data_IF_385939218955
#
_entry.id   IF_385939218955
#
_cell.length_a   1.000
_cell.length_b   1.000
_cell.length_c   1.000
_cell.angle_alpha   90.00
_cell.angle_beta   90.00
_cell.angle_gamma   90.00
#
_symmetry.space_group_name_H-M   'P 1'
#
loop_
_entity.id
_entity.type
_entity.pdbx_description
1 polymer ?
#
# COMPACT_ATOMS: atom_id res chain seq x y z
N UNK A 1 -18.46 -28.70 3.76
CA UNK A 1 -17.83 -27.93 3.30
C UNK A 1 -18.12 -26.40 4.03
N UNK A 2 -17.58 -25.59 4.69
CA UNK A 2 -17.79 -24.23 4.82
C UNK A 2 -18.49 -23.88 3.93
N UNK A 3 -19.64 -22.62 4.33
CA UNK A 3 -20.00 -21.75 3.12
C UNK A 3 -18.87 -20.23 3.05
N UNK A 4 -18.62 -20.28 1.84
CA UNK A 4 -17.85 -18.93 1.60
C UNK A 4 -18.32 -18.11 2.17
N UNK A 5 -16.72 -17.48 3.31
CA UNK A 5 -17.03 -16.16 3.34
C UNK A 5 -17.81 -14.89 2.74
N UNK A 6 -19.04 -14.82 2.97
CA UNK A 6 -19.43 -13.75 2.28
C UNK A 6 -19.03 -12.62 1.89
N UNK A 7 -18.12 -11.96 2.83
CA UNK A 7 -16.89 -10.91 2.82
C UNK A 7 -16.15 -10.98 2.12
N UNK A 8 -15.04 -12.02 2.38
CA UNK A 8 -14.13 -12.30 1.23
C UNK A 8 -14.87 -12.47 -0.24
N UNK A 9 -15.72 -12.95 -0.53
CA UNK A 9 -16.17 -13.00 -1.41
C UNK A 9 -16.99 -11.63 -2.28
N UNK A 10 -17.41 -10.76 -1.25
CA UNK A 10 -17.68 -9.44 -1.99
C UNK A 10 -16.64 -8.72 -2.29
N UNK A 11 -15.52 -8.71 -1.51
CA UNK A 11 -14.26 -7.95 -1.70
C UNK A 11 -13.67 -8.54 -2.96
N UNK A 12 -13.42 -9.85 -3.34
CA UNK A 12 -13.47 -10.42 -4.05
C UNK A 12 -13.44 -9.70 -6.23
N UNK A 13 -15.21 -9.92 -5.33
CA UNK A 13 -15.26 -9.01 -6.79
C UNK A 13 -15.47 -7.57 -6.75
N UNK A 14 -15.45 -6.85 -5.48
CA UNK A 14 -15.09 -5.41 -5.77
C UNK A 14 -13.71 -5.18 -6.55
N UNK A 15 -12.65 -5.86 -6.25
CA UNK A 15 -11.69 -6.24 -6.66
C UNK A 15 -11.43 -6.47 -8.16
N UNK A 16 -11.91 -6.86 -8.73
CA UNK A 16 -11.95 -7.74 -9.90
C UNK A 16 -12.61 -6.35 -10.90
N UNK A 17 -14.19 -6.00 -10.39
CA UNK A 17 -14.76 -4.95 -10.75
C UNK A 17 -13.23 -3.77 -10.61
N UNK A 18 -13.08 -3.41 -9.76
CA UNK A 18 -12.00 -1.95 -9.82
C UNK A 18 -10.73 -2.11 -11.09
N UNK A 19 -9.97 -3.67 -10.65
CA UNK A 19 -8.96 -3.80 -12.14
C UNK A 19 -9.87 -3.65 -13.53
N UNK A 20 -11.01 -4.04 -13.29
CA UNK A 20 -11.63 -3.83 -14.74
C UNK A 20 -11.79 -2.18 -15.43
N UNK A 21 -12.00 -1.74 -14.25
CA UNK A 21 -12.39 0.16 -14.68
C UNK A 21 -10.93 0.82 -14.45
N UNK A 22 -9.78 0.25 -14.63
CA UNK A 22 -8.71 0.52 -14.31
C UNK A 22 -8.05 0.96 -13.61
N UNK A 23 -8.35 0.90 -12.33
CA UNK A 23 -7.86 1.37 -10.91
C UNK A 23 -6.77 -0.60 -11.07
N UNK A 24 -5.68 0.19 -10.45
CA UNK A 24 -4.81 -0.56 -9.62
C UNK A 24 -5.30 -1.00 -8.22
N UNK A 25 -5.07 -2.06 -7.66
CA UNK A 25 -5.85 -2.38 -6.03
C UNK A 25 -4.31 -3.22 -5.48
N UNK A 26 -4.40 -3.02 -4.11
CA UNK A 26 -3.88 -3.66 -3.24
C UNK A 26 -4.65 -4.28 -1.94
N UNK A 27 -4.45 -5.10 -1.60
CA UNK A 27 -4.48 -5.59 -0.44
C UNK A 27 -3.93 -4.40 0.58
N UNK A 28 -4.57 -4.51 2.32
CA UNK A 28 -3.62 -3.61 3.02
C UNK A 28 -2.73 -3.59 3.43
N UNK A 29 -2.10 -4.89 3.89
CA UNK A 29 -0.60 -4.83 3.69
C UNK A 29 0.34 -4.76 3.01
N UNK A 30 -0.01 -5.15 1.57
CA UNK A 30 0.40 -4.45 0.28
C UNK A 30 0.31 -3.27 0.28
N UNK A 31 -0.30 -2.45 0.32
CA UNK A 31 -0.02 -1.02 0.42
C UNK A 31 0.12 -0.35 1.71
N UNK A 32 0.41 -1.21 2.80
CA UNK A 32 1.54 -0.93 4.07
C UNK A 32 2.37 -0.63 3.11
N UNK A 33 3.47 -1.52 2.74
CA UNK A 33 4.51 -2.47 1.80
C UNK A 33 4.84 -1.14 1.00
N UNK A 34 3.77 -0.63 0.09
CA UNK A 34 4.12 0.27 -1.03
C UNK A 34 4.68 1.58 -0.05
N UNK A 35 3.73 1.95 1.18
CA UNK A 35 4.15 3.52 1.92
C UNK A 35 5.65 3.43 2.40
N UNK A 36 5.72 2.06 3.03
CA UNK A 36 7.03 1.54 3.62
C UNK A 36 8.54 2.12 2.58
N UNK A 37 7.93 1.44 1.73
CA UNK A 37 8.87 2.14 0.48
C UNK A 37 9.15 3.32 0.27
N UNK A 38 7.97 4.32 -0.08
CA UNK A 38 7.92 5.68 -0.01
C UNK A 38 8.35 6.07 1.28
N UNK A 39 8.65 5.79 2.14
CA UNK A 39 9.26 6.19 3.24
C UNK A 39 10.69 6.43 3.15
N UNK A 40 10.83 4.92 2.78
CA UNK A 40 11.94 4.40 2.96
C UNK A 40 12.93 5.68 1.63
N UNK A 41 12.54 5.52 0.40
CA UNK A 41 13.04 6.69 -0.60
C UNK A 41 13.61 7.86 -0.07
N UNK A 42 12.23 8.29 0.63
CA UNK A 42 12.14 9.94 1.25
C UNK A 42 13.36 9.86 2.59
N UNK A 43 13.88 9.21 2.85
CA UNK A 43 14.62 8.93 3.90
C UNK A 43 16.16 8.55 3.21
N UNK A 44 16.45 8.11 2.42
CA UNK A 44 17.98 8.11 1.80
C UNK A 44 18.06 8.80 1.11
N UNK A 45 19.29 9.39 1.26
CA UNK A 45 20.27 10.42 0.77
C UNK A 45 21.26 9.92 -0.10
N UNK A 46 22.17 11.27 -0.43
CA UNK A 46 23.60 10.58 -1.18
C UNK A 46 23.41 10.04 -2.70
N UNK A 47 24.20 9.55 -3.27
CA UNK A 47 24.20 8.56 -4.38
C UNK A 47 24.75 7.49 -4.34
N UNK A 48 24.76 6.41 -5.62
CA UNK A 48 24.93 4.83 -5.00
C UNK A 48 26.63 4.78 -5.08
N UNK A 49 26.89 3.97 -4.19
CA UNK A 49 28.37 4.27 -4.57
C UNK A 49 28.93 2.74 -5.23
N UNK A 50 27.97 1.83 -5.51
CA UNK A 50 28.21 0.72 -6.23
C UNK A 50 27.13 -0.33 -5.91
N UNK A 51 27.10 -1.83 -6.72
CA UNK A 51 26.29 -2.19 -6.43
C UNK A 51 26.74 -3.54 -5.55
N UNK A 52 26.33 -4.21 -4.62
CA UNK A 52 26.44 -5.35 -3.41
C UNK A 52 26.94 -6.62 -3.95
N UNK A 53 27.84 -7.28 -3.58
CA UNK A 53 28.25 -8.71 -4.22
C UNK A 53 27.13 -9.66 -4.13
N UNK A 54 26.29 -9.68 -3.22
CA UNK A 54 25.08 -10.51 -2.46
C UNK A 54 24.31 -9.47 -2.54
N UNK A 55 22.72 -10.12 -1.93
CA UNK A 55 21.79 -9.30 -1.16
C UNK A 55 22.10 -9.33 0.02
N UNK A 56 21.68 -7.52 0.26
CA UNK A 56 22.01 -7.07 1.54
C UNK A 56 20.76 -6.68 2.13
N UNK A 57 20.19 -6.76 3.48
CA UNK A 57 18.92 -6.20 3.86
C UNK A 57 19.54 -4.43 4.94
N UNK A 58 18.65 -3.73 4.47
CA UNK A 58 18.91 -2.44 5.49
C UNK A 58 17.85 -2.37 6.20
N UNK A 59 18.30 -1.38 7.37
CA UNK A 59 17.38 -1.35 7.96
C UNK A 59 17.46 0.33 7.70
N UNK A 60 16.32 0.57 7.57
CA UNK A 60 16.33 2.10 6.73
C UNK A 60 15.59 3.29 8.05
N UNK A 61 15.79 4.07 8.62
CA UNK A 61 15.78 4.89 9.61
C UNK A 61 14.20 5.93 9.25
N UNK A 62 12.96 5.68 9.01
CA UNK A 62 11.87 7.05 8.58
C UNK A 62 11.51 7.99 9.82
N UNK A 63 10.40 8.61 9.13
CA UNK A 63 9.88 9.28 10.58
C UNK A 63 8.76 8.65 11.37
N UNK A 64 8.62 7.46 10.81
CA UNK A 64 7.18 6.02 11.49
C UNK A 64 8.01 5.37 11.93
N UNK A 65 9.19 5.23 11.44
CA UNK A 65 10.35 3.64 12.54
C UNK A 65 11.41 3.67 11.24
N UNK A 66 11.29 2.01 11.65
CA UNK A 66 12.51 1.23 10.66
C UNK A 66 11.73 0.67 9.47
N UNK A 67 12.18 1.02 8.39
CA UNK A 67 11.61 0.06 7.19
C UNK A 67 12.59 -0.70 7.06
N UNK A 68 12.51 -1.94 6.82
CA UNK A 68 13.54 -3.51 6.10
C UNK A 68 13.01 -3.48 4.51
N UNK A 69 14.46 -3.12 3.73
CA UNK A 69 14.16 -3.41 2.58
C UNK A 69 15.56 -3.89 1.85
N UNK A 70 15.50 -5.59 1.15
CA UNK A 70 16.40 -5.86 0.58
C UNK A 70 17.02 -5.27 -0.50
N UNK A 71 18.34 -5.13 -1.06
CA UNK A 71 18.80 -4.74 -2.39
C UNK A 71 19.42 -5.86 -3.06
N UNK A 72 19.32 -5.97 -4.12
CA UNK A 72 20.58 -6.92 -4.72
C UNK A 72 20.35 -6.32 -6.61
N UNK A 73 21.38 -5.20 -6.93
CA UNK A 73 21.53 -5.27 -8.48
C UNK A 73 20.19 -5.01 -9.03
N UNK A 74 20.23 -3.53 -8.50
CA UNK A 74 18.63 -2.41 -8.58
C UNK A 74 17.45 -2.90 -8.46
N UNK A 75 17.11 -4.31 -7.77
CA UNK A 75 15.96 -5.00 -7.07
C UNK A 75 15.79 -5.00 -5.90
N UNK A 76 14.51 -4.39 -5.53
CA UNK A 76 14.00 -4.98 -4.72
C UNK A 76 13.80 -6.51 -3.87
N UNK A 77 14.21 -7.23 -3.30
CA UNK A 77 13.59 -8.58 -3.19
C UNK A 77 13.08 -8.69 -1.89
N UNK A 78 12.06 -9.42 -1.60
CA UNK A 78 10.65 -9.96 -0.81
C UNK A 78 11.55 -11.01 0.13
N UNK A 79 12.64 -11.56 -0.40
CA UNK A 79 13.37 -12.60 1.35
C UNK A 79 14.21 -11.61 1.58
N UNK A 80 14.78 -12.19 2.57
CA UNK A 80 15.82 -11.36 3.91
C UNK A 80 17.10 -12.00 3.11
N UNK A 81 18.05 -11.13 2.91
CA UNK A 81 19.49 -11.18 2.27
C UNK A 81 20.73 -10.70 4.04
N UNK A 82 21.74 -10.83 4.34
CA UNK A 82 22.75 -10.58 4.62
C UNK A 82 22.00 -9.32 5.17
N UNK A 83 22.35 -8.99 6.64
CA UNK A 83 22.22 -7.43 7.34
C UNK A 83 23.52 -6.45 6.88
N UNK A 84 23.12 -5.48 6.37
CA UNK A 84 24.01 -4.31 6.65
C UNK A 84 25.02 -4.22 6.99
N UNK A 85 26.06 -3.92 7.04
CA UNK A 85 26.95 -3.53 7.76
C UNK A 85 27.39 -2.08 8.23
N UNK A 86 27.69 -1.30 9.14
CA UNK A 86 27.76 -0.02 8.92
C UNK A 86 28.52 0.58 7.57
N UNK A 87 29.48 0.20 7.52
CA UNK A 87 30.19 0.52 6.05
C UNK A 87 29.86 0.26 5.15
N UNK A 88 29.14 -0.83 4.67
CA UNK A 88 28.16 -0.87 3.74
C UNK A 88 26.98 -0.18 3.96
N UNK A 89 26.10 0.02 4.76
CA UNK A 89 24.88 0.99 4.77
C UNK A 89 25.20 2.26 3.97
N UNK A 90 26.32 2.82 4.49
CA UNK A 90 26.57 4.08 4.02
C UNK A 90 26.99 4.34 2.21
N UNK A 91 27.59 3.01 1.68
CA UNK A 91 27.79 3.22 -0.13
C UNK A 91 26.84 2.38 -0.82
N UNK A 92 25.66 1.40 -0.08
CA UNK A 92 24.82 0.79 -0.76
C UNK A 92 23.34 1.05 -0.67
N UNK A 93 23.32 1.96 0.57
CA UNK A 93 21.75 2.55 0.65
C UNK A 93 21.18 3.08 0.07
N UNK A 94 21.95 4.35 -0.71
CA UNK A 94 21.58 5.20 -1.74
C UNK A 94 21.29 4.09 -3.43
N UNK A 95 21.86 3.02 -3.35
CA UNK A 95 21.50 2.20 -4.57
C UNK A 95 19.97 1.99 -4.33
N UNK A 96 19.23 1.51 -2.83
CA UNK A 96 17.74 1.25 -2.65
C UNK A 96 16.94 2.13 -3.48
N UNK A 97 17.18 3.33 -3.52
CA UNK A 97 16.51 4.15 -4.59
C UNK A 97 16.00 3.84 -5.40
N UNK A 98 16.94 3.20 -6.66
CA UNK A 98 16.42 2.55 -7.99
C UNK A 98 15.91 1.74 -7.54
N UNK A 99 15.92 0.83 -6.82
CA UNK A 99 14.60 -0.49 -6.69
C UNK A 99 13.53 0.27 -6.79
N UNK A 100 13.14 0.91 -5.40
CA UNK A 100 11.60 1.43 -5.33
C UNK A 100 11.16 2.31 -6.30
N UNK A 101 11.98 3.02 -7.47
CA UNK A 101 11.63 3.59 -8.48
C UNK A 101 11.65 2.69 -9.38
N UNK A 102 12.14 1.59 -9.27
CA UNK A 102 11.60 0.55 -10.46
C UNK A 102 10.29 -0.14 -10.12
N UNK A 103 10.08 -0.75 -8.93
CA UNK A 103 8.83 -0.75 -8.11
C UNK A 103 7.69 -0.37 -7.82
N UNK A 104 7.98 1.19 -7.67
CA UNK A 104 6.82 1.76 -7.59
C UNK A 104 6.43 2.77 -8.72
N UNK A 105 7.42 3.64 -9.50
CA UNK A 105 7.60 4.20 -10.59
C UNK A 105 6.42 5.48 -10.35
N UNK A 106 5.53 5.75 -11.42
CA UNK A 106 4.67 6.67 -11.43
C UNK A 106 4.10 6.69 -10.04
N UNK A 107 3.87 5.94 -9.28
CA UNK A 107 2.98 5.71 -8.12
C UNK A 107 3.90 6.59 -7.01
N UNK A 108 5.30 6.68 -7.02
CA UNK A 108 5.81 6.79 -6.11
C UNK A 108 5.54 8.22 -5.64
N UNK A 109 5.70 9.44 -6.29
CA UNK A 109 5.13 11.01 -6.18
C UNK A 109 3.61 10.88 -5.20
N UNK A 110 2.71 10.27 -5.52
CA UNK A 110 1.32 9.83 -5.25
C UNK A 110 1.56 9.65 -3.84
N UNK A 111 2.74 8.43 -3.53
CA UNK A 111 2.64 7.61 -2.34
C UNK A 111 2.80 8.65 -0.64
N UNK A 112 4.13 9.44 -1.95
CA UNK A 112 5.58 10.14 -0.81
C UNK A 112 4.00 11.11 0.57
N UNK A 113 3.55 11.66 -0.17
CA UNK A 113 2.31 12.70 0.81
C UNK A 113 1.19 11.69 1.94
N UNK A 114 1.73 10.00 1.67
CA UNK A 114 0.61 9.46 1.96
C UNK A 114 1.48 8.42 3.31
N UNK A 115 2.64 8.70 3.00
CA UNK A 115 3.45 8.40 4.50
C UNK A 115 3.06 8.51 5.60
N UNK A 116 2.56 9.45 6.00
CA UNK A 116 2.47 9.72 7.41
C UNK A 116 1.48 9.02 7.81
N UNK A 117 0.36 8.53 6.92
CA UNK A 117 -1.00 7.15 7.36
C UNK A 117 0.05 6.15 7.73
N UNK A 118 0.91 5.87 7.88
CA UNK A 118 1.58 4.42 8.70
C UNK A 118 1.92 4.90 10.25
N UNK A 119 2.14 6.01 10.12
CA UNK A 119 1.11 5.82 11.72
C UNK A 119 -0.11 5.62 12.13
N UNK A 120 -1.14 5.16 11.44
CA UNK A 120 -2.15 4.60 11.53
C UNK A 120 -2.15 3.22 10.94
N UNK A 121 -1.13 2.46 10.83
CA UNK A 121 -1.24 1.03 10.69
C UNK A 121 -2.16 -0.14 10.82
N UNK A 122 -2.60 0.28 12.22
CA UNK A 122 -4.25 -0.26 12.24
C UNK A 122 -5.22 0.02 11.71
N UNK A 123 -5.25 1.44 11.25
CA UNK A 123 -6.69 1.48 10.88
C UNK A 123 -6.99 1.24 9.47
N UNK A 124 -5.25 1.38 8.25
CA UNK A 124 -5.26 0.67 7.59
C UNK A 124 -5.61 -0.94 6.90
N UNK A 125 -5.08 -1.23 8.50
CA UNK A 125 -5.39 -2.59 7.79
C UNK A 125 -6.94 -3.35 8.41
N UNK A 126 -7.74 -2.52 9.26
CA UNK A 126 -8.74 -2.48 8.63
C UNK A 126 -10.19 -2.11 7.39
N UNK A 127 -9.09 -1.34 6.61
CA UNK A 127 -9.95 -1.44 5.26
C UNK A 127 -10.06 -2.56 4.38
N UNK A 128 -10.94 -2.69 3.61
CA UNK A 128 -11.59 -3.55 2.49
C UNK A 128 -9.81 -3.73 1.22
N UNK A 129 -9.92 -3.02 0.82
CA UNK A 129 -9.08 -2.66 -0.11
C UNK A 129 -8.52 -1.19 -0.16
N UNK A 130 -7.41 -1.30 -1.13
CA UNK A 130 -7.03 0.42 -1.36
C UNK A 130 -6.95 0.27 -3.19
N UNK A 131 -7.15 1.07 -3.17
CA UNK A 131 -7.32 1.11 -5.00
C UNK A 131 -6.53 2.99 -5.28
N UNK A 132 -5.72 2.56 -6.83
CA UNK A 132 -5.20 4.21 -7.34
C UNK A 132 -5.73 4.10 -8.45
N UNK A 133 -5.97 5.26 -9.47
CA UNK A 133 -6.76 5.73 -10.79
C UNK A 133 -6.38 7.33 -10.59
N UNK A 134 -5.68 8.20 -11.88
CA UNK A 134 -5.57 9.38 -12.37
C UNK A 134 -5.00 10.00 -11.34
N UNK A 135 -3.77 9.40 -10.95
CA UNK A 135 -2.99 9.83 -9.74
C UNK A 135 -3.45 9.76 -8.44
N UNK A 136 -4.51 9.31 -7.97
CA UNK A 136 -5.35 9.48 -6.85
C UNK A 136 -5.06 8.15 -6.24
N UNK A 137 -5.12 7.80 -4.89
CA UNK A 137 -5.30 6.57 -3.55
C UNK A 137 -6.53 6.99 -2.82
N UNK A 138 -7.35 5.97 -3.39
CA UNK A 138 -8.83 5.21 -2.38
C UNK A 138 -8.56 4.43 -1.33
N UNK A 139 -8.95 4.38 -0.12
CA UNK A 139 -9.32 3.74 0.85
C UNK A 139 -10.77 2.95 0.41
N UNK A 140 -10.70 2.04 0.13
CA UNK A 140 -12.12 1.16 -0.50
C UNK A 140 -12.47 0.32 0.46
N UNK A 141 -14.27 0.77 1.35
CA UNK A 141 -14.97 -0.08 1.56
C UNK A 141 -16.19 -0.76 0.76
N UNK A 142 -16.02 -1.95 0.90
CA UNK A 142 -16.79 -2.86 0.32
C UNK A 142 -18.22 -3.19 1.29
N UNK A 143 -19.14 -3.32 0.68
CA UNK A 143 -20.34 -3.98 1.36
C UNK A 143 -21.17 -4.98 0.02
N UNK A 144 -21.47 -6.07 1.02
CA UNK A 144 -22.59 -7.05 0.39
C UNK A 144 -24.16 -6.47 0.81
N UNK A 145 -24.66 -6.89 -0.34
CA UNK A 145 -26.32 -7.33 0.01
C UNK A 145 -27.06 -6.36 1.25
N UNK A 146 -27.03 -5.46 1.30
CA UNK A 146 -27.99 -4.67 2.78
C UNK A 146 -26.87 -4.26 3.53
N UNK A 147 -25.57 -4.12 3.66
CA UNK A 147 -24.51 -3.93 4.35
C UNK A 147 -24.34 -2.39 4.44
N UNK A 148 -24.85 -2.04 5.58
CA UNK A 148 -24.90 -0.26 6.29
C UNK A 148 -23.34 -0.18 6.19
N UNK A 149 -22.69 1.12 6.34
CA UNK A 149 -21.52 1.71 6.64
C UNK A 149 -21.89 2.21 8.12
N UNK A 150 -21.23 1.33 8.77
CA UNK A 150 -21.16 1.63 10.32
C UNK A 150 -20.43 2.67 10.90
N UNK A 151 -21.06 3.59 11.94
CA UNK A 151 -20.33 4.44 12.75
C UNK A 151 -18.99 4.74 12.41
N UNK A 152 -18.35 3.72 13.17
CA UNK A 152 -17.34 3.06 13.18
C UNK A 152 -16.26 3.40 11.90
N UNK A 153 -17.19 2.99 10.59
CA UNK A 153 -16.46 3.25 9.54
C UNK A 153 -16.36 4.67 8.90
N UNK A 154 -17.44 5.40 9.32
CA UNK A 154 -16.95 7.23 9.34
C UNK A 154 -16.35 7.36 10.12
N UNK A 155 -15.94 6.99 11.31
CA UNK A 155 -14.62 7.73 12.22
C UNK A 155 -13.28 6.62 11.41
N UNK A 156 -13.32 5.87 10.66
CA UNK A 156 -11.67 5.48 10.35
C UNK A 156 -11.81 6.27 8.92
N UNK A 157 -12.50 6.72 8.12
CA UNK A 157 -12.26 8.11 7.21
C UNK A 157 -11.98 8.84 8.11
N UNK A 158 -12.19 9.41 8.82
CA UNK A 158 -11.92 10.66 10.02
C UNK A 158 -10.77 10.08 10.33
N UNK A 159 -9.90 9.31 10.32
CA UNK A 159 -8.88 8.56 10.98
C UNK A 159 -7.30 8.77 10.11
N UNK A 160 -8.12 8.25 8.54
CA UNK A 160 -7.01 8.16 7.55
C UNK A 160 -7.47 9.47 6.38
N UNK A 161 -7.17 10.57 7.74
CA UNK A 161 -6.91 11.90 6.38
C UNK A 161 -6.09 12.03 5.48
N UNK A 162 -6.34 12.29 4.24
CA UNK A 162 -5.59 12.31 3.08
C UNK A 162 -5.38 11.52 1.99
N UNK A 163 -6.38 10.21 2.59
CA UNK A 163 -6.75 9.53 1.07
C UNK A 163 -8.29 9.20 0.69
N UNK A 164 -8.81 9.37 -0.45
CA UNK A 164 -10.07 9.06 -0.24
C UNK A 164 -10.73 8.26 -0.25
N UNK A 165 -11.73 8.40 -0.24
CA UNK A 165 -12.68 7.05 0.39
C UNK A 165 -13.32 6.81 -0.86
N UNK A 166 -13.84 5.22 -1.37
CA UNK A 166 -14.46 4.77 -2.50
C UNK A 166 -15.66 3.84 -1.43
N UNK A 167 -16.85 3.58 -1.36
CA UNK A 167 -17.34 2.53 -1.27
C UNK A 167 -17.91 1.75 -2.53
N UNK A 168 -17.78 0.50 -2.34
CA UNK A 168 -18.43 -0.37 -3.27
C UNK A 168 -19.11 -1.21 -2.91
N UNK A 169 -20.30 -1.25 -3.31
CA UNK A 169 -21.61 -2.41 -3.28
C UNK A 169 -21.26 -3.00 -3.75
N UNK A 170 -21.38 -4.34 -3.39
CA UNK A 170 -21.50 -5.52 -4.51
C UNK A 170 -22.79 -6.56 -4.19
N UNK A 171 -23.64 -6.66 -4.94
CA UNK A 171 -24.98 -7.07 -4.85
C UNK A 171 -24.78 -8.28 -5.32
N UNK A 172 -24.94 -9.41 -4.42
CA UNK A 172 -24.64 -11.03 -5.07
C UNK A 172 -26.23 -11.70 -5.41
N UNK A 173 -27.10 -11.22 -5.16
CA UNK A 173 -28.52 -11.59 -5.59
C UNK A 173 -28.88 -11.27 -7.01
N UNK A 174 -28.21 -10.19 -7.53
CA UNK A 174 -28.05 -9.70 -8.61
C UNK A 174 -27.00 -8.81 -8.95
N UNK A 175 -26.42 -9.42 -9.57
CA UNK A 175 -24.90 -9.31 -10.44
C UNK A 175 -24.37 -7.84 -10.95
N UNK A 176 -24.57 -6.60 -10.00
CA UNK A 176 -24.40 -5.82 -9.83
C UNK A 176 -23.56 -4.89 -8.83
N UNK A 177 -22.65 -4.49 -9.36
CA UNK A 177 -21.63 -3.49 -8.71
C UNK A 177 -21.66 -1.88 -8.47
N UNK A 178 -21.74 -1.37 -7.55
CA UNK A 178 -21.65 0.58 -7.37
C UNK A 178 -20.96 1.02 -7.03
N UNK A 179 -19.95 2.08 -7.39
CA UNK A 179 -18.97 3.05 -6.56
C UNK A 179 -19.89 3.84 -6.24
N UNK A 180 -19.18 4.13 -5.41
CA UNK A 180 -19.97 5.49 -4.40
C UNK A 180 -18.99 6.53 -3.97
N UNK A 181 -19.25 7.79 -3.52
CA UNK A 181 -18.29 8.28 -3.14
C UNK A 181 -18.63 8.11 -0.99
N UNK A 182 -17.76 8.00 -0.16
CA UNK A 182 -17.76 8.00 1.17
C UNK A 182 -17.63 8.91 1.78
N UNK A 183 -17.67 10.70 0.87
CA UNK A 183 -17.80 11.84 1.68
C UNK A 183 -16.69 12.73 0.87
N UNK A 184 -16.05 13.80 1.85
CA UNK A 184 -15.32 14.72 1.06
C UNK A 184 -13.67 14.08 1.52
N UNK A 185 -13.17 14.44 0.35
CA UNK A 185 -11.86 14.33 0.78
C UNK A 185 -10.91 15.25 1.87
#
# INVERSE_FOLDING_TARGET
>A
MNPPDLGQLGEYIAEVFLKRHGYKTWRPQEFIRLLEMAAAYRAIEGECGGEPKEPITFSIPTAVGYVKLTYWRGRCLPIEGRRAEPLEYSVYVPCVKRCIEGELGAILEAATPLVELLAERRAMETVDLFAFKDGVFYAVEVKTNGGRVSETQREKAAVLRGIRHLLVRVYLQTPLVKIEALGPA
#
